data_IF_514687128987
#
_entry.id   IF_514687128987
#
_cell.length_a   1.000
_cell.length_b   1.000
_cell.length_c   1.000
_cell.angle_alpha   90.00
_cell.angle_beta   90.00
_cell.angle_gamma   90.00
#
_symmetry.space_group_name_H-M   'P 1'
#
loop_
_entity.id
_entity.type
_entity.pdbx_description
1 polymer ?
#
# COMPACT_ATOMS: atom_id res chain seq x y z
N UNK A 1 3.82 5.90 -8.66
CA UNK A 1 4.03 5.96 -10.00
C UNK A 1 3.25 5.61 -11.04
N UNK A 2 2.65 6.45 -12.28
CA UNK A 2 1.47 6.12 -12.62
C UNK A 2 1.31 5.07 -13.55
N UNK A 3 0.07 4.63 -13.60
CA UNK A 3 -0.11 3.20 -14.99
C UNK A 3 -0.64 3.98 -15.95
N UNK A 4 -0.41 3.49 -16.88
CA UNK A 4 -1.43 3.36 -18.40
C UNK A 4 -1.77 2.18 -18.98
N UNK A 5 -3.06 2.34 -19.20
CA UNK A 5 -3.93 1.12 -19.92
C UNK A 5 -3.78 1.62 -20.98
N UNK A 6 -3.69 0.71 -21.82
CA UNK A 6 -4.32 1.08 -23.22
C UNK A 6 -5.17 -0.54 -24.05
N UNK A 7 -6.77 -0.64 -24.05
CA UNK A 7 -7.57 -1.36 -24.96
C UNK A 7 -8.81 -0.83 -25.67
N UNK A 8 -8.15 -0.73 -27.18
CA UNK A 8 -9.11 -0.15 -28.26
C UNK A 8 -10.68 -0.54 -28.05
N UNK A 9 -11.74 -0.69 -27.73
CA UNK A 9 -13.18 -0.20 -27.49
C UNK A 9 -13.40 -1.52 -26.34
N UNK A 10 -12.52 -1.57 -25.65
CA UNK A 10 -12.73 -2.01 -23.83
C UNK A 10 -12.51 -0.97 -22.53
N UNK A 11 -11.86 -0.24 -22.66
CA UNK A 11 -11.69 0.30 -21.91
C UNK A 11 -11.40 2.40 -22.49
N UNK A 12 -12.10 3.37 -22.25
CA UNK A 12 -12.29 4.82 -22.75
C UNK A 12 -11.16 5.77 -22.20
N UNK A 13 -10.86 6.04 -23.26
CA UNK A 13 -9.57 7.52 -22.65
C UNK A 13 -10.02 8.03 -21.50
N UNK A 14 -9.72 8.09 -20.73
CA UNK A 14 -10.05 9.14 -19.32
C UNK A 14 -8.85 8.60 -18.71
N UNK A 15 -9.26 9.72 -17.70
CA UNK A 15 -7.90 9.68 -16.12
C UNK A 15 -9.16 8.79 -14.90
N UNK A 16 -8.54 8.19 -14.53
CA UNK A 16 -8.67 7.18 -13.08
C UNK A 16 -7.87 7.66 -12.24
N UNK A 17 -9.31 8.28 -10.85
CA UNK A 17 -8.28 8.80 -9.87
C UNK A 17 -8.28 7.54 -8.91
N UNK A 18 -8.66 6.23 -9.09
CA UNK A 18 -8.79 5.17 -8.23
C UNK A 18 -6.99 4.25 -8.20
N UNK A 19 -6.96 4.33 -6.88
CA UNK A 19 -5.75 3.60 -6.35
C UNK A 19 -5.72 2.14 -6.91
N UNK A 20 -4.30 1.93 -7.84
CA UNK A 20 -4.08 1.21 -8.32
C UNK A 20 -3.07 0.67 -7.74
N UNK A 21 -2.38 -0.25 -8.01
CA UNK A 21 -1.07 -1.20 -7.40
C UNK A 21 -0.71 -2.29 -8.59
N UNK A 22 0.82 -2.74 -8.37
CA UNK A 22 1.24 -3.43 -9.43
C UNK A 22 0.15 -5.14 -9.41
N UNK A 23 0.13 -5.55 -8.16
CA UNK A 23 -0.67 -6.21 -8.08
C UNK A 23 -2.39 -6.50 -8.67
N UNK A 24 -2.39 -5.31 -9.38
CA UNK A 24 -3.40 -5.53 -10.07
C UNK A 24 -3.83 -5.95 -11.23
N UNK A 25 -2.49 -5.65 -11.86
CA UNK A 25 -2.13 -6.31 -13.15
C UNK A 25 -2.47 -8.03 -13.83
N UNK A 26 -2.14 -8.54 -13.09
CA UNK A 26 -2.26 -10.22 -12.95
C UNK A 26 -3.66 -10.22 -13.02
N UNK A 27 -4.96 -9.72 -11.89
CA UNK A 27 -6.57 -10.15 -12.10
C UNK A 27 -7.19 -9.72 -13.38
N UNK A 28 -6.33 -8.19 -13.64
CA UNK A 28 -6.68 -6.90 -14.76
C UNK A 28 -6.61 -8.28 -16.14
N UNK A 29 -5.38 -8.75 -16.50
CA UNK A 29 -5.03 -9.29 -17.71
C UNK A 29 -5.98 -10.74 -17.70
N UNK A 30 -6.08 -11.15 -16.84
CA UNK A 30 -6.86 -12.83 -16.65
C UNK A 30 -8.45 -12.13 -16.86
N UNK A 31 -8.81 -11.51 -16.31
CA UNK A 31 -10.51 -11.24 -17.05
C UNK A 31 -10.82 -10.58 -18.13
N UNK A 32 -9.70 -9.91 -18.42
CA UNK A 32 -9.44 -9.26 -19.81
C UNK A 32 -9.43 -10.21 -21.28
N UNK A 33 -8.94 -11.20 -20.96
CA UNK A 33 -9.44 -12.70 -21.60
C UNK A 33 -10.32 -13.89 -21.17
N UNK A 34 -10.85 -13.82 -20.21
CA UNK A 34 -12.07 -14.37 -19.60
C UNK A 34 -11.74 -15.17 -19.07
N UNK A 35 -10.89 -15.53 -18.54
CA UNK A 35 -10.13 -16.20 -17.42
C UNK A 35 -10.18 -15.85 -15.70
N UNK A 36 -10.32 -16.73 -15.01
CA UNK A 36 -10.20 -16.59 -13.70
C UNK A 36 -8.91 -16.95 -13.24
N UNK A 37 -8.16 -16.70 -12.39
CA UNK A 37 -7.40 -17.02 -11.33
C UNK A 37 -7.23 -18.24 -11.11
N UNK A 38 -6.07 -18.95 -11.01
CA UNK A 38 -6.30 -20.67 -10.47
C UNK A 38 -5.69 -20.58 -9.04
N UNK A 39 -5.43 -19.50 -8.35
CA UNK A 39 -4.83 -19.02 -7.11
C UNK A 39 -5.04 -17.93 -6.59
N UNK A 40 -5.42 -17.54 -5.27
CA UNK A 40 -5.69 -16.35 -4.50
C UNK A 40 -4.67 -15.20 -5.16
N UNK A 41 -4.98 -14.14 -5.90
CA UNK A 41 -4.38 -12.91 -5.99
C UNK A 41 -5.10 -11.65 -5.07
N UNK A 42 -3.88 -10.85 -4.76
CA UNK A 42 -3.99 -9.83 -3.16
C UNK A 42 -4.77 -8.66 -4.46
N UNK A 43 -4.56 -8.63 -5.92
CA UNK A 43 -5.05 -7.23 -6.38
C UNK A 43 -6.54 -7.44 -6.78
N UNK A 44 -6.96 -6.07 -7.64
CA UNK A 44 -7.84 -6.18 -7.89
C UNK A 44 -8.50 -5.48 -9.86
N UNK A 45 -9.30 -6.05 -9.85
CA UNK A 45 -9.18 -6.13 -11.46
C UNK A 45 -9.59 -4.51 -11.70
N UNK A 46 -8.85 -4.01 -12.89
CA UNK A 46 -8.94 -2.24 -12.84
C UNK A 46 -9.97 -2.17 -14.04
N UNK A 47 -10.50 -3.47 -14.28
CA UNK A 47 -11.89 -2.98 -15.78
C UNK A 47 -12.75 -3.09 -14.94
N UNK A 48 -12.86 -3.02 -13.63
CA UNK A 48 -13.99 -3.15 -13.35
C UNK A 48 -14.22 -1.96 -11.88
N UNK A 49 -15.18 -1.63 -11.20
CA UNK A 49 -15.46 -0.44 -10.15
C UNK A 49 -14.73 -0.78 -9.11
N UNK A 50 -14.18 -1.66 -8.70
CA UNK A 50 -13.86 -1.92 -7.48
C UNK A 50 -13.10 -0.63 -7.07
N UNK A 51 -12.42 -0.76 -5.80
CA UNK A 51 -12.20 0.38 -4.97
C UNK A 51 -11.39 0.08 -3.85
N UNK A 52 -9.84 0.54 -3.38
CA UNK A 52 -9.04 0.61 -2.01
C UNK A 52 -9.15 1.56 -1.65
N UNK A 53 -9.21 2.16 -0.37
CA UNK A 53 -8.56 3.35 -0.13
C UNK A 53 -7.39 3.18 0.49
N UNK A 54 -6.25 2.08 0.61
CA UNK A 54 -4.69 2.40 0.85
C UNK A 54 -4.46 1.15 0.37
N UNK A 55 -3.15 1.29 0.15
CA UNK A 55 -2.14 0.08 -0.32
C UNK A 55 -1.02 -0.50 0.78
N UNK A 56 -0.48 -1.57 0.38
CA UNK A 56 0.49 -2.25 1.60
C UNK A 56 1.47 -2.12 0.26
N UNK A 57 2.87 -1.10 1.11
CA UNK A 57 4.46 -1.70 0.83
C UNK A 57 4.81 -2.59 1.37
N UNK A 58 5.97 -3.18 1.03
CA UNK A 58 6.88 -3.77 2.08
C UNK A 58 7.99 -3.97 1.24
N UNK A 59 9.08 -4.37 1.86
CA UNK A 59 9.99 -4.24 1.57
C UNK A 59 10.60 -5.01 2.92
N UNK A 60 11.52 -6.09 2.37
CA UNK A 60 12.39 -7.06 3.12
C UNK A 60 14.02 -6.97 2.94
N UNK A 61 14.68 -6.71 4.21
CA UNK A 61 16.06 -6.55 4.27
C UNK A 61 16.87 -7.64 3.46
N UNK A 62 17.69 -7.09 2.46
CA UNK A 62 18.37 -8.04 1.61
C UNK A 62 19.61 -7.49 1.52
N UNK A 63 20.97 -8.18 0.95
CA UNK A 63 22.21 -7.86 0.90
C UNK A 63 22.87 -6.65 0.15
N UNK A 64 21.92 -6.74 -1.25
CA UNK A 64 22.12 -5.10 -1.82
C UNK A 64 21.55 -4.10 -1.40
N UNK A 65 21.08 -4.12 -0.65
CA UNK A 65 20.76 -2.76 0.21
C UNK A 65 20.77 -2.67 1.60
N UNK A 66 21.96 -3.35 2.02
CA UNK A 66 22.16 -3.90 3.30
C UNK A 66 22.03 -2.91 4.61
N UNK A 67 21.89 -1.81 4.79
CA UNK A 67 21.57 -1.08 5.74
C UNK A 67 19.88 -0.88 5.87
N UNK A 68 19.07 -1.25 5.01
CA UNK A 68 17.61 -0.89 4.86
C UNK A 68 16.90 -1.92 6.15
N UNK A 69 16.16 -1.86 6.83
CA UNK A 69 15.98 -2.83 7.81
C UNK A 69 14.52 -3.61 6.61
N UNK A 70 14.18 -4.21 7.44
CA UNK A 70 12.67 -4.60 6.25
C UNK A 70 11.67 -3.85 7.33
N UNK A 71 10.56 -3.74 6.85
CA UNK A 71 9.48 -2.68 6.76
C UNK A 71 8.03 -2.97 5.98
N UNK A 72 7.37 -2.38 6.72
CA UNK A 72 5.95 -2.18 6.06
C UNK A 72 5.06 -1.04 6.31
N UNK A 73 4.91 -0.70 5.10
CA UNK A 73 3.84 0.54 5.50
C UNK A 73 2.45 0.57 4.55
N UNK A 74 1.48 1.18 5.25
CA UNK A 74 -0.19 1.26 5.08
C UNK A 74 0.32 2.59 4.60
N UNK A 75 -0.38 3.02 3.31
CA UNK A 75 -0.40 4.33 2.64
C UNK A 75 -1.79 4.52 2.28
N UNK A 76 -2.33 5.53 2.87
CA UNK A 76 -3.70 6.67 1.56
C UNK A 76 -3.17 7.36 1.51
N UNK A 77 -3.76 7.84 0.19
CA UNK A 77 -3.02 8.82 -0.47
C UNK A 77 -3.79 10.22 -0.02
N UNK A 78 -3.12 10.87 0.12
CA UNK A 78 -3.55 12.27 0.20
C UNK A 78 -4.12 12.71 1.79
N UNK A 79 -3.99 11.56 3.11
CA UNK A 79 -4.27 11.20 4.40
C UNK A 79 -3.17 11.04 4.95
N UNK A 80 -2.81 10.63 5.06
CA UNK A 80 -1.46 9.56 5.33
C UNK A 80 -1.12 8.67 5.16
N UNK A 81 0.54 8.29 6.09
CA UNK A 81 1.13 7.15 5.24
C UNK A 81 1.73 6.58 7.23
N UNK A 82 1.23 5.23 7.25
CA UNK A 82 2.00 4.86 8.28
C UNK A 82 3.09 3.43 8.30
N UNK A 83 3.92 3.46 8.75
CA UNK A 83 5.75 2.42 8.10
C UNK A 83 5.83 2.24 9.79
N UNK A 84 6.32 0.51 9.83
CA UNK A 84 7.07 0.29 11.02
C UNK A 84 7.98 -0.22 10.18
N UNK A 85 9.15 -0.61 10.84
CA UNK A 85 10.71 -1.00 10.75
C UNK A 85 10.63 -2.01 11.80
N UNK A 86 11.77 -3.50 10.99
CA UNK A 86 11.68 -4.08 12.12
C UNK A 86 12.92 -5.02 11.98
N UNK A 87 13.80 -5.36 12.72
CA UNK A 87 14.86 -5.71 13.16
C UNK A 87 14.72 -7.61 12.07
N UNK A 88 15.86 -8.17 12.69
CA UNK A 88 16.40 -9.56 11.55
C UNK A 88 15.66 -11.16 12.70
N UNK A 89 15.13 -10.27 13.74
CA UNK A 89 13.96 -11.28 14.49
C UNK A 89 12.66 -10.75 14.42
N UNK A 90 12.27 -10.07 13.53
CA UNK A 90 10.87 -9.65 13.13
C UNK A 90 10.26 -9.02 14.36
N UNK A 91 10.95 -8.42 15.25
CA UNK A 91 10.44 -7.41 16.13
C UNK A 91 11.07 -6.17 15.81
N UNK A 92 9.41 -5.17 15.60
CA UNK A 92 9.42 -3.75 15.20
C UNK A 92 10.31 -2.64 16.25
N UNK A 93 11.68 -1.66 15.92
CA UNK A 93 12.43 -1.44 16.25
C UNK A 93 12.18 -0.04 16.08
N UNK A 94 11.27 0.92 15.10
CA UNK A 94 11.08 2.14 14.83
C UNK A 94 9.66 2.30 13.75
N UNK A 95 9.21 3.66 13.85
CA UNK A 95 8.36 3.80 13.25
C UNK A 95 7.81 5.12 13.08
N UNK A 96 7.15 5.30 11.53
CA UNK A 96 7.09 6.52 11.25
C UNK A 96 5.40 7.11 10.69
N UNK A 97 4.77 8.21 11.14
CA UNK A 97 3.89 9.09 10.13
C UNK A 97 4.14 9.97 9.90
N UNK A 98 3.28 9.82 8.77
CA UNK A 98 3.30 11.20 7.60
C UNK A 98 1.60 11.92 7.67
N UNK A 99 1.27 12.63 7.78
CA UNK A 99 -0.38 13.63 7.93
C UNK A 99 0.15 13.89 6.59
N UNK A 100 -0.42 13.41 5.50
CA UNK A 100 0.08 14.11 3.81
C UNK A 100 -0.94 15.20 3.76
N UNK A 101 -2.00 15.37 4.40
CA UNK A 101 -2.83 16.49 4.33
C UNK A 101 -2.29 17.62 4.46
N UNK A 102 -1.29 17.48 5.62
CA UNK A 102 -0.75 18.83 6.22
C UNK A 102 0.92 18.70 5.62
N UNK A 103 1.11 17.40 4.63
CA UNK A 103 2.90 17.47 4.99
C UNK A 103 2.70 16.35 3.88
N UNK A 104 2.30 16.71 2.27
CA UNK A 104 2.14 15.93 0.83
C UNK A 104 3.42 15.60 1.12
N UNK A 105 4.75 16.29 1.00
CA UNK A 105 5.82 15.93 0.76
C UNK A 105 6.87 15.13 1.68
N UNK A 106 6.10 14.82 2.73
CA UNK A 106 6.53 13.74 3.75
C UNK A 106 8.33 13.82 4.51
N UNK A 107 7.99 15.38 4.72
CA UNK A 107 8.91 15.81 4.97
C UNK A 107 9.33 15.68 6.53
N UNK A 108 7.94 15.56 7.73
CA UNK A 108 7.96 15.57 8.86
C UNK A 108 7.34 14.20 9.68
N UNK A 109 8.11 13.56 9.87
CA UNK A 109 7.26 12.73 10.79
C UNK A 109 7.33 12.94 12.00
N UNK A 110 5.63 13.04 12.33
CA UNK A 110 5.39 13.51 13.58
C UNK A 110 5.62 12.63 14.63
N UNK A 111 6.00 11.26 14.90
CA UNK A 111 6.24 10.44 15.62
C UNK A 111 8.12 10.62 16.49
N UNK A 112 8.17 11.26 17.25
CA UNK A 112 9.55 11.22 18.28
C UNK A 112 9.77 12.45 17.71
N UNK A 113 9.27 13.32 17.31
CA UNK A 113 9.64 14.78 16.98
C UNK A 113 9.91 15.59 17.80
N UNK A 114 9.27 15.09 18.87
CA UNK A 114 9.16 16.14 20.34
C UNK A 114 8.07 17.02 20.41
N UNK A 115 6.86 16.54 19.82
CA UNK A 115 5.40 17.45 20.36
C UNK A 115 4.61 16.12 20.59
N UNK A 116 4.12 15.44 21.29
CA UNK A 116 3.18 14.39 21.61
C UNK A 116 1.62 14.80 21.42
N UNK A 117 1.56 15.70 21.44
CA UNK A 117 0.33 16.59 21.50
C UNK A 117 -0.11 16.81 19.74
N UNK A 118 0.49 16.19 19.01
CA UNK A 118 0.61 15.84 17.29
C UNK A 118 0.51 14.62 16.99
N UNK A 119 0.73 13.55 18.01
CA UNK A 119 0.92 12.10 17.61
C UNK A 119 -0.59 11.31 17.94
N UNK A 120 -0.63 11.21 16.50
CA UNK A 120 -2.21 10.51 16.25
C UNK A 120 -1.99 9.10 16.94
N UNK A 121 -3.62 8.60 17.09
CA UNK A 121 -4.10 7.32 17.62
C UNK A 121 -3.32 6.09 16.51
N UNK A 122 -1.86 5.40 16.80
CA UNK A 122 -1.36 4.26 16.38
C UNK A 122 -2.05 2.91 15.97
N UNK A 123 -2.60 2.67 17.06
CA UNK A 123 -3.51 1.43 17.52
C UNK A 123 -4.51 0.84 15.86
N UNK A 124 -5.10 1.47 15.73
CA UNK A 124 -5.77 1.41 14.76
C UNK A 124 -5.16 0.92 13.13
N UNK A 125 -4.14 1.98 13.12
CA UNK A 125 -3.09 1.47 12.47
C UNK A 125 -1.97 0.92 11.72
N UNK A 126 -1.79 0.06 13.35
CA UNK A 126 -0.75 -0.76 13.35
C UNK A 126 -1.81 -2.11 13.22
N UNK A 127 -2.83 -2.09 13.69
CA UNK A 127 -3.97 -3.45 13.76
C UNK A 127 -4.04 -3.47 11.88
N UNK A 128 -4.13 -2.46 11.44
CA UNK A 128 -4.72 -2.28 9.58
C UNK A 128 -3.12 -3.02 8.99
N UNK A 129 -1.99 -2.16 9.44
CA UNK A 129 -0.93 -2.96 8.62
C UNK A 129 -0.81 -4.44 9.20
N UNK A 130 -0.99 -4.90 10.08
CA UNK A 130 -0.75 -5.93 10.67
C UNK A 130 -2.05 -6.93 9.83
N UNK A 131 -3.47 -6.90 9.82
CA UNK A 131 -3.97 -7.31 9.04
C UNK A 131 -3.79 -7.53 7.96
N UNK A 132 -3.08 -6.17 7.11
CA UNK A 132 -2.54 -6.70 5.37
C UNK A 132 -1.78 -7.07 5.23
N UNK A 133 -0.43 -7.29 5.99
CA UNK A 133 0.81 -8.36 5.92
C UNK A 133 0.13 -9.49 6.22
N UNK A 134 -1.08 -9.81 6.42
CA UNK A 134 -1.45 -11.52 6.69
C UNK A 134 -2.61 -11.87 6.11
N UNK A 135 -3.27 -10.81 5.23
CA UNK A 135 -4.38 -11.10 4.41
C UNK A 135 -3.97 -11.70 3.08
N UNK A 136 -5.18 -12.31 2.25
CA UNK A 136 -4.70 -13.53 1.56
C UNK A 136 -6.01 -12.88 0.51
N UNK A 137 -5.53 -12.39 -0.85
CA UNK A 137 -6.71 -12.42 -2.21
C UNK A 137 -7.67 -11.50 -1.53
N UNK A 138 -9.13 -11.40 -1.98
CA UNK A 138 -10.02 -10.29 -1.76
C UNK A 138 -9.95 -9.80 -0.39
N UNK A 139 -9.84 -10.85 0.38
CA UNK A 139 -9.67 -9.93 2.05
C UNK A 139 -8.69 -9.07 2.17
N UNK A 140 -7.71 -8.69 1.50
CA UNK A 140 -6.77 -7.41 1.75
C UNK A 140 -7.43 -6.36 1.07
N UNK A 141 -8.14 -5.81 2.72
CA UNK A 141 -8.12 -3.99 2.50
C UNK A 141 -7.76 -3.03 3.06
#
# INVERSE_FOLDING_TARGET
MPIYLWWPGHVPATTDGRLAALVDVTPTLLAAIGLAPSYQVDGRGLLGADRRDRVLLEYWQDRANGSIPTWASTYAPGRWQYTEYYDGGGRRVDREYYDLTADPWQLSNVLGDGEPANDPDLAPLADALAAQRRCTGTACS
#
